data_IF_000798354105
#
_entry.id   IF_000798354105
#
_cell.length_a   1.000
_cell.length_b   1.000
_cell.length_c   1.000
_cell.angle_alpha   90.00
_cell.angle_beta   90.00
_cell.angle_gamma   90.00
#
_symmetry.space_group_name_H-M   'P 1'
#
loop_
_entity.id
_entity.type
_entity.pdbx_description
1 polymer ?
#
# COMPACT_ATOMS: atom_id res chain seq x y z
N UNK A 1 2.56 68.37 38.19
CA UNK A 1 1.61 66.81 37.60
C UNK A 1 1.75 66.50 36.45
N UNK A 2 1.93 67.73 35.20
CA UNK A 2 1.72 67.58 33.79
C UNK A 2 2.88 66.73 33.36
N UNK A 3 4.49 66.86 34.43
CA UNK A 3 5.62 66.44 33.45
C UNK A 3 5.56 64.65 33.90
N UNK A 4 4.79 64.07 34.73
CA UNK A 4 5.01 62.87 35.28
C UNK A 4 3.87 62.04 34.36
N UNK A 5 2.74 62.72 34.35
CA UNK A 5 1.31 62.02 33.47
C UNK A 5 2.14 61.76 31.92
N UNK A 6 2.79 62.52 31.66
CA UNK A 6 3.77 63.11 30.24
C UNK A 6 4.58 61.38 29.77
N UNK A 7 5.25 61.41 30.82
CA UNK A 7 6.56 59.86 30.83
C UNK A 7 5.48 58.27 31.57
N UNK A 8 4.59 58.74 31.76
CA UNK A 8 4.18 57.67 32.29
C UNK A 8 3.56 57.20 30.98
N UNK A 9 2.94 57.80 30.25
CA UNK A 9 1.92 57.53 28.86
C UNK A 9 3.19 57.10 27.67
N UNK A 10 4.05 57.87 28.00
CA UNK A 10 5.19 57.51 26.86
C UNK A 10 5.99 56.08 27.04
N UNK A 11 5.80 55.63 28.17
CA UNK A 11 6.42 54.95 28.95
C UNK A 11 5.52 53.28 28.44
N UNK A 12 3.94 53.80 28.79
CA UNK A 12 3.06 53.04 28.02
C UNK A 12 3.01 52.82 26.68
N UNK A 13 3.62 53.72 25.99
CA UNK A 13 3.23 53.65 24.61
C UNK A 13 4.33 52.84 24.29
N UNK A 14 5.68 53.28 24.79
CA UNK A 14 6.49 52.11 24.42
C UNK A 14 6.69 51.07 24.81
N UNK A 15 5.72 50.73 26.01
CA UNK A 15 5.33 49.08 26.18
C UNK A 15 4.73 48.53 25.26
N UNK A 16 3.70 49.32 24.73
CA UNK A 16 2.60 49.00 23.78
C UNK A 16 3.02 48.62 22.60
N UNK A 17 4.46 49.01 21.97
CA UNK A 17 4.99 48.52 20.53
C UNK A 17 6.25 47.48 21.27
N UNK A 18 7.21 47.49 22.12
CA UNK A 18 7.69 46.52 22.47
C UNK A 18 7.46 45.38 22.82
N UNK A 19 6.56 44.94 23.48
CA UNK A 19 5.67 44.11 23.87
C UNK A 19 5.70 43.01 22.85
N UNK A 20 4.35 43.54 21.78
CA UNK A 20 4.46 42.52 20.78
C UNK A 20 5.41 42.48 19.85
N UNK A 21 6.29 43.40 19.83
CA UNK A 21 7.41 42.82 18.89
C UNK A 21 8.24 41.93 19.41
N UNK A 22 8.46 41.81 20.80
CA UNK A 22 9.39 40.40 21.20
C UNK A 22 8.58 39.16 21.01
N UNK A 23 6.74 39.38 21.30
CA UNK A 23 6.69 38.26 21.13
C UNK A 23 6.46 37.53 19.66
N UNK A 24 6.21 38.86 18.96
CA UNK A 24 6.71 38.77 16.98
C UNK A 24 7.85 38.06 17.20
N UNK A 25 9.17 38.28 17.69
CA UNK A 25 10.62 37.57 17.38
C UNK A 25 10.56 36.73 18.06
N UNK A 26 10.06 36.51 19.09
CA UNK A 26 10.43 35.13 19.87
C UNK A 26 10.69 33.74 19.59
N UNK A 27 9.76 33.50 17.94
CA UNK A 27 9.87 32.02 17.82
C UNK A 27 10.87 32.25 16.89
N UNK A 28 11.66 33.14 16.18
CA UNK A 28 13.38 32.64 15.64
C UNK A 28 14.37 32.02 16.79
N UNK A 29 13.72 32.39 18.17
CA UNK A 29 14.70 32.24 19.44
C UNK A 29 14.13 30.60 19.93
N UNK A 30 12.84 30.22 20.14
CA UNK A 30 11.99 29.62 20.39
C UNK A 30 11.94 28.29 19.61
N UNK A 31 11.55 28.26 18.28
CA UNK A 31 11.91 27.26 17.13
C UNK A 31 12.10 25.99 17.40
N UNK A 32 13.74 26.14 17.06
CA UNK A 32 14.82 25.95 17.04
C UNK A 32 14.52 24.42 18.68
N UNK A 33 14.33 25.07 20.07
CA UNK A 33 14.09 24.21 20.62
C UNK A 33 13.00 23.30 21.08
N UNK A 34 11.47 24.17 20.75
CA UNK A 34 10.42 23.34 20.42
C UNK A 34 10.18 22.74 19.59
N UNK A 35 10.50 23.03 17.92
CA UNK A 35 10.28 22.37 17.33
C UNK A 35 11.51 21.58 16.30
N UNK A 36 12.22 21.53 16.78
CA UNK A 36 13.60 21.28 16.64
C UNK A 36 14.22 21.76 14.91
N UNK A 37 13.49 23.07 14.22
CA UNK A 37 14.12 23.43 13.20
C UNK A 37 13.88 24.90 13.77
N UNK A 38 15.08 25.73 12.71
CA UNK A 38 14.71 27.14 12.74
C UNK A 38 13.26 27.73 12.32
N UNK A 39 12.77 29.10 12.75
CA UNK A 39 11.85 29.23 12.83
C UNK A 39 11.43 30.17 11.22
N UNK A 40 10.34 29.14 10.22
CA UNK A 40 10.63 29.57 9.04
C UNK A 40 8.83 30.16 8.66
N UNK A 41 8.71 31.50 8.87
CA UNK A 41 7.19 31.82 8.63
C UNK A 41 6.54 31.24 7.35
N UNK A 42 7.27 31.53 6.17
CA UNK A 42 6.70 30.88 5.07
C UNK A 42 6.53 29.64 4.91
N UNK A 43 7.10 28.71 5.24
CA UNK A 43 7.33 26.82 5.59
C UNK A 43 6.06 27.10 6.34
N UNK A 44 5.96 27.91 7.48
CA UNK A 44 4.61 27.12 8.93
C UNK A 44 3.52 27.62 8.12
N UNK A 45 3.33 29.04 7.35
CA UNK A 45 1.94 29.85 6.76
C UNK A 45 1.28 28.78 6.00
N UNK A 46 2.63 28.07 5.37
CA UNK A 46 2.36 27.08 3.58
C UNK A 46 1.26 25.71 4.27
N UNK A 47 2.42 24.87 5.24
CA UNK A 47 2.11 24.30 5.71
C UNK A 47 0.66 24.51 6.40
N UNK A 48 0.06 25.06 7.46
CA UNK A 48 -1.11 25.45 7.92
C UNK A 48 -2.17 25.97 6.56
N UNK A 49 -1.47 26.84 5.29
CA UNK A 49 -2.88 26.67 4.53
C UNK A 49 -3.27 25.66 3.59
N UNK A 50 -1.95 25.06 3.19
CA UNK A 50 -2.08 23.69 2.69
C UNK A 50 -3.45 22.85 3.49
N UNK A 51 -2.31 22.33 4.37
CA UNK A 51 -3.49 21.57 5.52
C UNK A 51 -4.79 22.04 5.81
N UNK A 52 -5.28 23.47 5.96
CA UNK A 52 -6.73 23.81 5.54
C UNK A 52 -7.36 23.45 4.18
N UNK A 53 -6.74 23.58 2.98
CA UNK A 53 -7.00 23.35 1.62
C UNK A 53 -7.33 21.94 1.32
N UNK A 54 -6.56 21.16 1.98
CA UNK A 54 -6.72 20.03 2.03
C UNK A 54 -8.14 19.14 2.78
N UNK A 55 -8.24 19.69 4.06
CA UNK A 55 -9.02 19.46 4.91
C UNK A 55 -10.48 20.22 4.48
N UNK A 56 -10.91 20.82 3.06
CA UNK A 56 -11.85 20.98 2.51
C UNK A 56 -11.80 20.67 1.18
N UNK A 57 -10.68 20.16 0.80
CA UNK A 57 -10.77 19.55 -0.31
C UNK A 57 -11.24 17.84 -0.39
N UNK A 58 -10.90 17.13 1.07
CA UNK A 58 -10.90 15.88 1.57
C UNK A 58 -12.39 15.45 0.94
N UNK A 59 -13.53 14.87 0.29
CA UNK A 59 -13.43 14.01 -0.30
C UNK A 59 -12.21 13.11 -0.37
N UNK A 60 -12.30 11.86 0.02
CA UNK A 60 -10.69 11.15 -0.41
C UNK A 60 -9.78 11.13 -1.68
N UNK A 61 -8.91 12.36 -1.11
CA UNK A 61 -7.88 11.94 -2.01
C UNK A 61 -6.18 11.90 -1.29
N UNK A 62 -6.38 10.35 -2.07
CA UNK A 62 -4.77 9.93 -1.75
C UNK A 62 -3.60 10.72 -0.90
N UNK A 63 -3.64 10.30 0.46
CA UNK A 63 -2.20 10.62 1.07
C UNK A 63 -0.90 9.77 0.36
N UNK A 64 -0.01 10.73 -0.07
CA UNK A 64 0.90 10.04 -1.24
C UNK A 64 1.99 9.99 -0.19
N UNK A 65 2.15 9.38 1.14
CA UNK A 65 3.05 8.86 2.20
C UNK A 65 2.35 7.66 2.26
N UNK A 66 2.50 6.53 1.46
CA UNK A 66 1.90 4.79 1.82
C UNK A 66 2.46 4.65 3.31
N UNK A 67 1.67 4.86 4.20
CA UNK A 67 2.09 3.68 4.93
C UNK A 67 0.76 2.68 4.82
N UNK A 68 1.17 1.10 5.70
CA UNK A 68 0.36 0.25 5.58
C UNK A 68 -1.06 0.16 5.51
N UNK A 69 -1.37 1.58 6.23
CA UNK A 69 -2.95 2.16 6.04
C UNK A 69 -3.05 2.55 5.01
N UNK A 70 -2.67 3.12 3.71
CA UNK A 70 -3.10 2.74 2.43
C UNK A 70 -3.31 2.31 1.86
N UNK A 71 -2.09 1.03 1.53
CA UNK A 71 -2.14 0.35 0.79
C UNK A 71 -3.53 -0.83 1.20
N UNK A 72 -3.98 -0.89 2.76
CA UNK A 72 -4.94 -1.86 3.19
C UNK A 72 -6.33 -1.00 2.05
N UNK A 73 -6.26 0.80 2.53
CA UNK A 73 -7.77 1.60 2.21
C UNK A 73 -7.53 1.96 0.73
N UNK A 74 -6.47 1.37 -0.04
CA UNK A 74 -6.80 1.07 -1.58
C UNK A 74 -7.53 -0.30 -1.90
N UNK A 75 -7.56 -1.39 -1.09
CA UNK A 75 -8.44 -2.29 -1.47
C UNK A 75 -10.06 -2.40 -0.99
N UNK A 76 -10.84 -3.21 -1.46
CA UNK A 76 -12.38 -3.75 -1.48
C UNK A 76 -12.16 -5.20 -1.34
N UNK A 77 -12.99 -5.84 -0.61
CA UNK A 77 -13.55 -7.08 -0.57
C UNK A 77 -14.00 -7.66 -1.73
N UNK A 78 -13.27 -8.40 -2.26
CA UNK A 78 -14.21 -8.99 -3.72
C UNK A 78 -14.78 -10.47 -3.24
N UNK A 79 -16.05 -10.99 -3.85
CA UNK A 79 -16.44 -11.92 -3.50
C UNK A 79 -15.64 -13.51 -3.89
N UNK A 80 -14.98 -13.58 -4.80
CA UNK A 80 -14.21 -14.69 -5.34
C UNK A 80 -12.76 -14.96 -5.08
N UNK A 81 -12.03 -13.38 -5.43
CA UNK A 81 -10.47 -13.10 -5.13
C UNK A 81 -10.19 -12.98 -4.10
N UNK A 82 -10.99 -12.43 -2.76
CA UNK A 82 -11.00 -12.10 -1.39
C UNK A 82 -10.11 -10.80 -1.68
N UNK A 83 -10.23 -9.69 -2.28
CA UNK A 83 -9.92 -8.33 -2.38
C UNK A 83 -9.22 -7.96 -4.34
N UNK A 84 -10.01 -7.13 -4.35
CA UNK A 84 -9.08 -5.70 -5.36
C UNK A 84 -9.06 -4.86 -5.44
N UNK A 85 -8.77 -4.05 -5.94
CA UNK A 85 -8.88 -2.23 -5.91
C UNK A 85 -9.95 -1.65 -6.28
N UNK A 86 -9.55 -0.54 -6.18
CA UNK A 86 -10.89 0.30 -5.49
C UNK A 86 -10.88 1.10 -6.69
N UNK A 87 -12.05 0.67 -7.97
CA UNK A 87 -12.44 1.05 -9.22
C UNK A 87 -12.20 2.70 -9.70
N UNK A 88 -11.33 3.29 -10.61
CA UNK A 88 -11.56 4.43 -10.86
C UNK A 88 -9.56 4.81 -11.32
N UNK A 89 -9.77 5.84 -11.60
CA UNK A 89 -8.49 6.64 -12.36
C UNK A 89 -7.93 5.38 -13.66
N UNK A 90 -6.63 5.16 -13.03
CA UNK A 90 -5.93 4.18 -14.00
C UNK A 90 -6.49 2.15 -13.48
N UNK A 91 -7.39 2.20 -13.01
CA UNK A 91 -8.11 0.92 -12.10
C UNK A 91 -9.46 1.11 -13.08
N UNK A 92 -9.53 -0.44 -13.43
CA UNK A 92 -10.35 -0.55 -14.27
C UNK A 92 -12.30 -1.09 -13.35
N UNK A 93 -12.86 -1.58 -13.67
CA UNK A 93 -13.98 -2.14 -13.15
C UNK A 93 -14.36 -2.85 -12.34
N UNK A 94 -13.24 -3.83 -12.57
CA UNK A 94 -12.69 -5.25 -11.98
C UNK A 94 -11.93 -5.24 -10.90
N UNK A 95 -11.12 -3.84 -10.50
CA UNK A 95 -10.29 -3.29 -9.81
C UNK A 95 -8.67 -4.14 -9.89
N UNK A 96 -8.61 -4.07 -11.29
CA UNK A 96 -7.46 -3.91 -12.05
C UNK A 96 -6.97 -2.91 -12.71
N UNK A 97 -5.27 -2.85 -12.78
CA UNK A 97 -4.85 -1.97 -13.44
C UNK A 97 -5.04 -2.32 -14.76
N UNK A 98 -5.27 -0.80 -15.78
CA UNK A 98 -5.16 -0.95 -17.32
C UNK A 98 -6.56 -1.36 -18.03
N UNK A 99 -7.35 -2.12 -19.02
CA UNK A 99 -8.69 -2.03 -19.96
C UNK A 99 -9.23 -3.13 -19.09
N UNK A 100 -10.06 -3.58 -19.15
CA UNK A 100 -10.98 -4.58 -18.73
C UNK A 100 -10.59 -5.89 -19.25
N UNK A 101 -10.51 -6.67 -18.66
CA UNK A 101 -10.43 -8.66 -18.71
C UNK A 101 -11.17 -9.24 -19.49
N UNK A 102 -12.32 -8.41 -19.73
CA UNK A 102 -13.43 -9.30 -20.47
C UNK A 102 -13.45 -8.46 -21.77
N UNK A 103 -12.52 -9.04 -22.72
CA UNK A 103 -12.42 -8.83 -24.10
C UNK A 103 -12.39 -10.02 -24.98
N UNK A 104 -13.21 -10.00 -25.88
CA UNK A 104 -14.25 -11.02 -26.83
C UNK A 104 -12.40 -11.54 -27.78
N UNK A 105 -13.46 -12.56 -28.22
CA UNK A 105 -12.36 -13.08 -29.72
C UNK A 105 -12.40 -11.85 -30.73
N UNK A 106 -11.31 -11.41 -31.13
CA UNK A 106 -11.06 -10.62 -32.82
C UNK A 106 -9.78 -10.91 -33.24
N UNK A 107 -9.94 -11.26 -34.27
CA UNK A 107 -8.60 -11.73 -35.43
C UNK A 107 -7.76 -10.67 -35.22
N UNK A 108 -8.07 -9.37 -35.29
CA UNK A 108 -7.21 -8.13 -35.36
C UNK A 108 -6.28 -8.15 -34.20
N UNK A 109 -6.68 -8.83 -32.83
CA UNK A 109 -6.39 -8.46 -31.68
C UNK A 109 -5.23 -9.73 -30.95
N UNK A 110 -4.24 -9.21 -30.54
CA UNK A 110 -3.79 -10.68 -29.60
C UNK A 110 -4.41 -10.49 -28.01
N UNK A 111 -5.02 -11.29 -27.27
CA UNK A 111 -4.98 -10.82 -25.95
C UNK A 111 -4.06 -11.44 -24.83
N UNK A 112 -3.26 -10.72 -24.01
CA UNK A 112 -2.47 -10.93 -23.92
C UNK A 112 -3.04 -10.63 -22.21
N UNK A 113 -3.09 -12.24 -21.33
CA UNK A 113 -3.37 -11.57 -19.81
C UNK A 113 -1.93 -12.18 -19.13
N UNK A 114 -1.68 -11.29 -18.66
CA UNK A 114 -0.41 -10.96 -17.65
C UNK A 114 -1.61 -10.89 -15.96
N UNK A 115 -0.80 -12.19 -15.26
CA UNK A 115 -1.34 -12.65 -14.02
C UNK A 115 -0.02 -12.75 -12.59
N UNK A 116 -0.12 -12.64 -11.43
CA UNK A 116 0.45 -12.69 -10.70
C UNK A 116 0.50 -11.74 -9.54
N UNK A 117 1.70 -11.57 -8.75
CA UNK A 117 1.68 -10.35 -7.53
C UNK A 117 1.76 -8.94 -7.90
N UNK A 118 2.77 -8.27 -7.40
CA UNK A 118 2.79 -7.15 -7.27
C UNK A 118 4.14 -6.34 -8.53
N UNK A 119 5.21 -7.97 -8.55
CA UNK A 119 5.91 -7.72 -9.88
C UNK A 119 5.42 -7.50 -11.73
N UNK A 120 4.43 -8.25 -11.24
CA UNK A 120 3.70 -8.77 -12.97
C UNK A 120 3.19 -7.05 -12.83
N UNK A 121 2.42 -6.65 -11.73
CA UNK A 121 1.72 -5.39 -11.91
C UNK A 121 2.77 -4.76 -12.25
N UNK A 122 3.59 -4.50 -11.60
CA UNK A 122 4.80 -3.53 -11.91
C UNK A 122 5.54 -3.82 -13.34
N UNK A 123 5.71 -4.66 -13.78
CA UNK A 123 6.27 -4.99 -15.23
C UNK A 123 4.63 -4.39 -16.10
N UNK A 124 3.56 -4.58 -16.04
CA UNK A 124 2.27 -3.70 -16.60
C UNK A 124 2.86 -2.11 -16.67
N UNK A 125 2.67 -1.82 -15.44
CA UNK A 125 2.97 -0.59 -15.33
C UNK A 125 4.20 0.25 -15.71
N UNK A 126 5.26 -0.22 -15.56
CA UNK A 126 6.57 0.44 -16.15
C UNK A 126 7.29 -0.18 -17.48
N UNK A 127 7.07 -1.40 -17.86
CA UNK A 127 6.98 -1.85 -19.25
C UNK A 127 5.97 -2.55 -19.88
N UNK A 128 4.81 -2.46 -19.68
CA UNK A 128 3.87 -3.38 -20.45
C UNK A 128 4.01 -2.47 -22.04
N UNK A 129 3.97 -1.95 -22.25
CA UNK A 129 4.18 -1.33 -23.46
C UNK A 129 5.27 -1.71 -24.30
N UNK A 130 6.70 -1.95 -23.87
CA UNK A 130 7.43 -2.62 -24.25
C UNK A 130 7.42 -3.93 -24.44
N UNK A 131 6.66 -4.66 -23.59
CA UNK A 131 6.63 -6.07 -23.74
C UNK A 131 5.72 -6.24 -25.35
N UNK A 132 4.25 -5.55 -25.04
CA UNK A 132 3.54 -5.71 -26.31
C UNK A 132 4.27 -5.54 -27.56
N UNK A 133 5.15 -4.49 -27.64
CA UNK A 133 6.08 -4.09 -29.06
C UNK A 133 6.79 -5.32 -29.54
N UNK A 134 7.39 -6.10 -28.24
CA UNK A 134 8.36 -6.87 -28.80
C UNK A 134 7.21 -8.72 -29.12
N UNK A 135 6.34 -8.85 -27.93
CA UNK A 135 5.26 -9.73 -29.08
C UNK A 135 4.73 -9.50 -30.56
N UNK A 136 4.35 -8.03 -30.75
CA UNK A 136 4.14 -7.62 -32.04
C UNK A 136 5.08 -7.88 -33.32
N UNK A 137 6.42 -7.58 -32.85
CA UNK A 137 7.37 -8.14 -33.77
C UNK A 137 7.31 -9.72 -34.00
N UNK A 138 6.80 -10.74 -33.65
CA UNK A 138 6.62 -11.85 -33.60
C UNK A 138 6.14 -12.21 -34.99
N UNK A 139 6.67 -13.19 -35.73
CA UNK A 139 5.94 -13.48 -37.50
C UNK A 139 4.83 -14.23 -36.70
N UNK A 140 4.65 -14.70 -35.80
CA UNK A 140 3.33 -15.69 -35.27
C UNK A 140 1.99 -14.81 -35.07
N UNK A 141 2.42 -13.45 -34.67
CA UNK A 141 1.95 -12.28 -34.46
C UNK A 141 1.34 -11.19 -35.44
N UNK A 142 2.08 -11.54 -36.42
CA UNK A 142 2.38 -10.56 -37.41
C UNK A 142 0.60 -10.19 -37.99
N UNK A 143 0.64 -8.10 -37.87
CA UNK A 143 -0.68 -7.65 -38.48
C UNK A 143 -1.85 -7.49 -37.12
N UNK A 144 -1.67 -8.18 -35.87
CA UNK A 144 -2.55 -8.55 -34.66
C UNK A 144 -1.73 -7.19 -34.08
N UNK A 145 -3.05 -6.48 -33.34
CA UNK A 145 -2.54 -5.55 -32.19
C UNK A 145 -2.73 -5.99 -31.02
N UNK A 146 -1.79 -5.71 -29.91
CA UNK A 146 -1.83 -6.61 -28.50
C UNK A 146 -2.33 -5.91 -27.53
N UNK A 147 -3.25 -6.61 -27.22
CA UNK A 147 -4.68 -6.17 -26.32
C UNK A 147 -3.61 -7.09 -24.61
N UNK A 148 -3.37 -6.18 -24.17
CA UNK A 148 -1.94 -6.37 -22.82
C UNK A 148 -3.02 -5.98 -21.69
N UNK A 149 -3.81 -7.26 -20.52
CA UNK A 149 -4.30 -7.03 -19.71
C UNK A 149 -3.37 -7.28 -18.75
N UNK A 150 -3.82 -6.67 -17.11
CA UNK A 150 -3.12 -7.18 -16.24
C UNK A 150 -3.47 -7.76 -15.49
N UNK A 151 -3.84 -8.82 -14.79
CA UNK A 151 -4.63 -9.53 -13.34
C UNK A 151 -3.84 -9.69 -12.35
N UNK A 152 -3.17 -8.62 -12.00
CA UNK A 152 -2.45 -8.86 -10.75
C UNK A 152 -2.36 -7.64 -9.85
N UNK A 153 -2.32 -7.91 -8.50
CA UNK A 153 -1.84 -7.02 -7.39
C UNK A 153 -1.38 -7.24 -6.63
N UNK A 154 -0.89 -6.28 -5.44
CA UNK A 154 0.17 -6.38 -4.88
C UNK A 154 -0.03 -7.43 -3.60
N UNK A 155 0.80 -8.63 -3.70
CA UNK A 155 0.09 -9.49 -2.25
C UNK A 155 -0.75 -10.69 -3.05
N UNK A 156 -1.12 -10.35 -4.47
CA UNK A 156 -1.83 -11.77 -4.81
C UNK A 156 -0.95 -13.54 -4.84
N UNK A 157 -1.54 -14.05 -4.76
CA UNK A 157 -0.69 -15.66 -4.69
C UNK A 157 -1.83 -16.67 -5.05
N UNK A 158 -1.21 -17.78 -5.26
CA UNK A 158 -2.02 -19.04 -5.24
C UNK A 158 -3.41 -19.48 -4.54
N UNK A 159 -4.51 -19.70 -4.36
CA UNK A 159 -5.29 -19.70 -5.25
C UNK A 159 -5.59 -18.52 -6.59
N UNK A 160 -5.40 -16.92 -6.22
CA UNK A 160 -6.07 -15.76 -6.42
C UNK A 160 -6.00 -15.66 -8.09
N UNK A 161 -5.06 -16.33 -8.55
CA UNK A 161 -4.45 -15.88 -9.78
C UNK A 161 -5.17 -17.21 -11.12
N UNK A 162 -5.61 -18.11 -10.46
CA UNK A 162 -6.16 -19.31 -10.99
C UNK A 162 -7.88 -18.88 -11.11
N UNK A 163 -7.93 -18.56 -9.46
CA UNK A 163 -9.60 -17.91 -9.45
C UNK A 163 -10.06 -17.20 -10.35
N UNK A 164 -8.74 -15.81 -10.35
CA UNK A 164 -9.72 -14.76 -11.40
C UNK A 164 -9.36 -15.51 -12.95
N UNK A 165 -8.63 -15.95 -13.34
CA UNK A 165 -8.21 -16.53 -14.88
C UNK A 165 -9.93 -16.97 -15.26
N UNK A 166 -9.91 -18.15 -14.15
CA UNK A 166 -11.42 -19.03 -14.35
C UNK A 166 -12.61 -17.73 -13.83
N UNK A 167 -12.40 -16.90 -13.39
CA UNK A 167 -13.64 -16.36 -13.19
C UNK A 167 -13.81 -15.37 -14.33
N UNK A 168 -12.76 -14.67 -15.37
CA UNK A 168 -13.15 -14.04 -16.48
C UNK A 168 -13.32 -14.61 -17.48
N UNK A 169 -12.64 -16.32 -17.63
CA UNK A 169 -13.13 -17.03 -18.53
C UNK A 169 -14.71 -17.11 -18.52
N UNK A 170 -15.28 -17.53 -17.36
CA UNK A 170 -16.87 -17.53 -17.21
C UNK A 170 -17.19 -16.01 -17.82
N UNK A 171 -16.85 -15.24 -17.62
CA UNK A 171 -17.81 -13.86 -17.84
C UNK A 171 -17.50 -13.63 -19.45
N UNK A 172 -16.84 -14.42 -20.16
CA UNK A 172 -16.59 -14.33 -21.61
C UNK A 172 -15.89 -13.79 -22.06
N UNK A 173 -14.16 -13.12 -21.37
CA UNK A 173 -13.10 -13.14 -21.64
C UNK A 173 -12.85 -14.44 -22.47
N UNK A 174 -11.81 -13.40 -23.83
CA UNK A 174 -10.96 -14.86 -24.79
C UNK A 174 -9.47 -14.12 -24.19
N UNK A 175 -8.86 -15.04 -24.43
CA UNK A 175 -7.48 -15.22 -24.15
C UNK A 175 -6.52 -15.80 -25.22
N UNK A 176 -5.19 -15.34 -25.73
CA UNK A 176 -4.64 -15.74 -26.55
C UNK A 176 -3.41 -16.41 -25.84
N UNK A 177 -2.71 -15.42 -24.77
CA UNK A 177 -1.48 -15.70 -24.43
C UNK A 177 -1.76 -15.24 -22.82
N UNK A 178 -1.92 -16.91 -21.58
CA UNK A 178 -1.56 -16.19 -20.35
C UNK A 178 -0.29 -16.03 -20.22
N UNK A 179 0.08 -15.07 -19.35
CA UNK A 179 1.48 -15.36 -18.93
C UNK A 179 1.30 -14.85 -17.41
N UNK A 180 1.70 -15.78 -16.13
CA UNK A 180 2.11 -15.73 -15.40
C UNK A 180 3.18 -15.85 -14.19
N UNK A 181 3.45 -14.81 -13.92
CA UNK A 181 4.94 -14.00 -13.36
C UNK A 181 4.41 -14.03 -11.37
N UNK A 182 4.83 -15.14 -10.85
CA UNK A 182 4.87 -15.34 -9.35
C UNK A 182 5.54 -16.08 -8.86
N UNK A 183 5.55 -16.52 -7.33
CA UNK A 183 6.39 -17.69 -6.89
C UNK A 183 6.61 -16.76 -5.79
N UNK A 184 7.34 -15.44 -5.45
CA UNK A 184 7.48 -14.92 -4.05
C UNK A 184 6.63 -14.91 -3.11
N UNK A 185 5.21 -14.50 -3.42
CA UNK A 185 4.19 -14.43 -2.43
C UNK A 185 3.48 -15.60 -1.81
N UNK A 186 3.70 -16.93 -2.63
CA UNK A 186 3.39 -18.34 -2.40
C UNK A 186 4.14 -18.62 -0.90
N UNK A 187 5.61 -17.97 -1.01
CA UNK A 187 6.19 -19.25 0.35
C UNK A 187 6.45 -18.01 1.14
N UNK A 188 6.67 -16.31 0.96
CA UNK A 188 6.47 -14.81 2.02
C UNK A 188 5.38 -15.21 2.59
N UNK A 189 4.20 -14.77 1.99
CA UNK A 189 3.05 -14.12 2.70
C UNK A 189 2.67 -15.00 3.63
N UNK A 190 2.31 -16.29 3.08
CA UNK A 190 1.72 -17.98 4.09
C UNK A 190 2.65 -17.19 5.53
N UNK A 191 3.83 -17.35 5.55
CA UNK A 191 4.97 -17.85 6.28
C UNK A 191 4.87 -16.65 7.28
N UNK A 192 4.76 -14.98 6.84
CA UNK A 192 5.12 -13.96 7.30
C UNK A 192 3.70 -13.17 8.16
N UNK A 193 2.71 -13.29 6.91
CA UNK A 193 1.37 -12.70 7.35
C UNK A 193 0.78 -13.45 7.41
N UNK A 194 0.16 -14.65 7.41
CA UNK A 194 -1.34 -15.27 7.29
C UNK A 194 -1.03 -16.20 9.17
N UNK A 195 0.59 -17.05 8.86
CA UNK A 195 0.42 -17.92 10.46
C UNK A 195 0.39 -17.43 11.27
N UNK A 196 1.21 -15.84 11.46
CA UNK A 196 1.35 -15.67 12.26
C UNK A 196 0.09 -14.77 13.30
N UNK A 197 -1.04 -15.00 12.68
CA UNK A 197 -2.14 -13.93 12.46
C UNK A 197 -2.99 -15.37 12.65
N UNK A 198 -2.77 -16.38 12.78
CA UNK A 198 -3.81 -17.42 12.90
C UNK A 198 -4.34 -17.86 11.31
N UNK A 199 -4.46 -17.07 10.63
CA UNK A 199 -4.58 -17.28 9.12
C UNK A 199 -4.45 -18.35 8.58
N UNK A 200 -5.43 -19.06 7.65
CA UNK A 200 -5.45 -20.97 7.28
C UNK A 200 -4.14 -20.16 6.19
N UNK A 201 -3.00 -20.98 5.58
CA UNK A 201 -1.96 -20.08 4.82
C UNK A 201 -2.53 -20.01 3.31
N UNK A 202 -3.66 -20.64 2.56
CA UNK A 202 -3.64 -20.33 1.61
C UNK A 202 -4.75 -19.38 1.31
N UNK A 203 -4.75 -18.71 2.61
CA UNK A 203 -6.32 -17.33 2.18
C UNK A 203 -5.59 -16.39 2.03
N UNK A 204 -5.95 -15.10 0.91
CA UNK A 204 -5.53 -13.58 0.78
C UNK A 204 -4.33 -13.39 1.70
N UNK A 205 -3.73 -13.21 1.71
CA UNK A 205 -2.67 -12.09 2.87
C UNK A 205 -3.71 -11.48 3.48
N UNK A 206 -3.22 -10.84 4.85
CA UNK A 206 -4.08 -9.93 5.53
C UNK A 206 -5.94 -10.51 5.52
N UNK A 207 -6.62 -11.54 5.61
CA UNK A 207 -7.81 -12.24 5.63
C UNK A 207 -7.92 -11.75 6.65
N UNK A 208 -7.59 -11.67 7.71
CA UNK A 208 -8.00 -11.16 9.28
C UNK A 208 -8.16 -10.16 9.02
N UNK A 209 -8.02 -9.11 8.09
CA UNK A 209 -8.19 -7.92 8.41
C UNK A 209 -9.22 -7.79 7.54
N UNK A 210 -9.42 -8.13 6.25
CA UNK A 210 -10.54 -8.02 5.12
C UNK A 210 -12.20 -8.03 5.92
N UNK A 211 -11.69 -9.45 5.97
CA UNK A 211 -13.04 -10.40 6.45
C UNK A 211 -13.81 -9.99 8.12
N UNK A 212 -13.18 -9.26 8.68
CA UNK A 212 -14.09 -8.94 9.53
C UNK A 212 -14.94 -8.09 9.65
N UNK A 213 -16.23 -8.71 10.16
CA UNK A 213 -17.62 -8.13 10.02
C UNK A 213 -17.78 -7.71 11.58
N UNK A 214 -17.34 -7.11 12.67
CA UNK A 214 -17.03 -6.79 13.33
C UNK A 214 -15.76 -6.13 13.97
N UNK A 215 -15.50 -5.08 14.61
CA UNK A 215 -14.59 -4.54 15.29
C UNK A 215 -14.51 -4.55 16.63
N UNK A 216 -13.98 -5.03 17.48
CA UNK A 216 -14.20 -5.67 18.75
C UNK A 216 -13.88 -4.27 19.55
N UNK A 217 -14.57 -4.00 20.76
CA UNK A 217 -14.98 -2.55 21.63
C UNK A 217 -13.61 -1.92 21.61
N UNK A 218 -12.18 -2.54 21.63
CA UNK A 218 -11.28 -1.72 21.11
C UNK A 218 -11.27 -1.05 20.71
N UNK A 219 -10.96 -1.79 19.24
CA UNK A 219 -10.66 -1.25 17.89
C UNK A 219 -11.62 -0.13 17.88
N UNK A 220 -12.79 0.18 18.12
CA UNK A 220 -14.09 0.80 18.27
C UNK A 220 -13.57 2.15 18.98
N UNK A 221 -12.99 1.94 19.85
CA UNK A 221 -12.51 3.05 20.50
C UNK A 221 -11.42 3.78 20.23
N UNK A 222 -10.65 2.97 19.68
CA UNK A 222 -9.12 3.88 19.09
C UNK A 222 -9.44 4.26 18.19
N UNK A 223 -10.81 3.84 17.06
CA UNK A 223 -10.93 4.97 15.43
C UNK A 223 -11.27 6.08 16.71
N UNK A 224 -12.39 6.10 17.30
CA UNK A 224 -13.13 7.35 17.34
C UNK A 224 -11.91 8.11 18.14
N UNK A 225 -11.33 7.73 19.18
CA UNK A 225 -9.76 8.59 19.38
C UNK A 225 -9.01 8.99 18.37
N UNK A 226 -8.83 8.11 17.05
CA UNK A 226 -8.25 9.07 15.97
C UNK A 226 -9.25 9.59 15.16
N UNK A 227 -10.61 9.37 15.32
CA UNK A 227 -11.47 10.37 14.83
C UNK A 227 -11.70 12.03 15.58
N UNK A 228 -11.69 11.50 16.65
CA UNK A 228 -11.62 12.79 17.36
C UNK A 228 -10.47 13.77 17.13
N UNK A 229 -9.47 12.79 16.89
CA UNK A 229 -8.16 13.71 17.00
C UNK A 229 -8.20 14.88 16.02
N UNK A 230 -8.51 13.65 14.72
CA UNK A 230 -8.48 14.34 13.27
C UNK A 230 -9.55 15.83 13.31
N UNK A 231 -10.24 15.74 14.27
CA UNK A 231 -11.90 16.59 13.87
C UNK A 231 -10.55 17.96 15.05
N UNK A 232 -10.36 17.71 16.18
CA UNK A 232 -9.69 18.97 16.75
C UNK A 232 -8.28 19.59 15.82
N UNK A 233 -7.24 18.64 15.09
CA UNK A 233 -6.48 19.31 14.28
C UNK A 233 -7.07 19.75 13.15
N UNK A 234 -8.25 19.34 13.07
CA UNK A 234 -9.13 20.22 11.59
C UNK A 234 -9.97 21.54 11.97
N UNK A 235 -10.14 21.80 13.32
CA UNK A 235 -10.56 22.61 14.13
C UNK A 235 -9.67 23.27 14.33
N UNK A 236 -8.19 23.33 15.08
CA UNK A 236 -6.93 23.95 15.21
C UNK A 236 -6.97 24.89 14.24
N UNK A 237 -6.70 24.29 12.83
CA UNK A 237 -6.42 24.61 11.56
C UNK A 237 -7.29 25.82 10.97
N UNK A 238 -8.77 25.09 11.26
CA UNK A 238 -9.95 26.37 10.85
C UNK A 238 -9.88 27.32 11.51
N UNK A 239 -9.57 27.03 12.91
CA UNK A 239 -9.84 28.65 13.85
C UNK A 239 -8.88 29.67 13.28
N UNK A 240 -7.42 28.65 13.15
CA UNK A 240 -6.03 29.84 12.86
C UNK A 240 -6.30 30.30 11.30
N UNK A 241 -6.91 29.72 10.45
CA UNK A 241 -7.22 30.63 9.34
C UNK A 241 -8.14 31.27 9.21
N UNK A 242 -9.29 30.91 9.50
CA UNK A 242 -10.77 32.26 9.88
C UNK A 242 -10.14 33.21 10.76
N UNK A 243 -9.50 32.96 11.96
CA UNK A 243 -9.32 34.01 12.66
C UNK A 243 -7.84 35.01 11.97
N UNK A 244 -7.24 34.49 11.05
CA UNK A 244 -6.13 34.87 10.51
C UNK A 244 -5.24 35.12 11.34
N UNK A 245 -5.14 34.30 12.25
CA UNK A 245 -4.09 34.34 13.19
C UNK A 245 -2.38 33.94 11.92
N UNK A 246 -2.49 33.58 11.18
CA UNK A 246 -1.27 33.17 10.10
C UNK A 246 -0.25 34.55 10.09
N UNK A 247 -1.20 35.66 10.05
CA UNK A 247 -0.39 36.99 9.73
C UNK A 247 0.68 36.93 10.93
N UNK A 248 0.91 36.48 12.23
CA UNK A 248 1.46 36.39 13.52
C UNK A 248 2.59 35.67 13.30
N UNK A 249 3.89 35.70 14.01
CA UNK A 249 4.97 34.68 13.74
C UNK A 249 4.73 33.65 15.11
N UNK A 250 4.52 34.40 16.06
CA UNK A 250 4.32 33.74 17.43
C UNK A 250 2.69 33.10 17.26
N UNK A 251 1.71 33.36 16.84
CA UNK A 251 0.47 31.92 16.64
C UNK A 251 1.24 30.95 15.72
N UNK A 252 1.95 31.33 14.54
CA UNK A 252 1.97 30.66 13.58
C UNK A 252 3.03 29.65 14.38
N UNK A 253 4.03 30.10 15.02
CA UNK A 253 4.41 28.72 16.34
C UNK A 253 4.05 28.02 17.17
N UNK A 254 2.74 28.77 17.86
CA UNK A 254 2.23 28.08 18.77
C UNK A 254 1.11 27.29 17.72
N UNK A 255 0.10 27.40 16.54
CA UNK A 255 -0.48 26.56 16.23
C UNK A 255 0.42 25.23 15.11
N UNK A 256 2.12 25.46 15.27
CA UNK A 256 2.75 24.10 14.84
C UNK A 256 3.04 23.62 16.07
N UNK A 257 3.27 23.89 17.04
CA UNK A 257 3.23 23.42 18.36
C UNK A 257 2.28 22.30 18.37
N UNK A 258 0.86 22.93 18.81
CA UNK A 258 -0.33 22.47 18.94
C UNK A 258 -0.21 21.05 17.72
N UNK A 259 -0.49 21.73 16.57
CA UNK A 259 -0.45 20.58 15.35
C UNK A 259 0.48 19.36 15.86
N UNK A 260 1.64 19.61 15.87
CA UNK A 260 2.91 18.50 15.78
C UNK A 260 2.30 17.50 16.98
N UNK A 261 2.05 18.08 18.38
CA UNK A 261 1.41 17.74 19.33
C UNK A 261 0.42 16.25 18.66
N UNK A 262 -0.80 17.25 18.22
CA UNK A 262 -1.59 16.20 17.37
C UNK A 262 -1.66 15.28 16.64
N UNK A 263 -0.43 15.52 15.64
CA UNK A 263 0.20 14.60 14.70
C UNK A 263 1.07 13.76 15.53
N UNK A 264 1.65 13.83 16.73
CA UNK A 264 2.46 12.44 17.30
C UNK A 264 0.98 11.63 17.82
N UNK A 265 -0.32 12.33 18.36
CA UNK A 265 -1.17 11.37 18.91
C UNK A 265 -1.94 10.79 17.96
N UNK A 266 -1.97 11.23 16.57
CA UNK A 266 -2.61 10.79 15.77
C UNK A 266 -1.52 9.32 15.50
N UNK A 267 -0.38 9.56 15.33
CA UNK A 267 0.88 8.30 15.07
C UNK A 267 0.51 7.19 16.15
N UNK A 268 0.30 7.55 17.41
CA UNK A 268 0.74 6.48 18.51
C UNK A 268 -0.92 6.07 18.56
N UNK A 269 -1.83 6.61 18.28
CA UNK A 269 -3.15 5.83 18.35
C UNK A 269 -3.38 4.94 16.73
N UNK A 270 -2.68 5.61 15.44
CA UNK A 270 -2.88 4.53 14.27
C UNK A 270 -1.92 3.54 15.13
N UNK A 271 -0.32 3.22 15.79
CA UNK A 271 0.15 2.47 15.84
C UNK A 271 -0.82 1.42 16.80
N UNK A 272 -1.08 2.19 18.46
CA UNK A 272 -2.29 0.93 18.89
C UNK A 272 -3.25 0.51 18.09
N UNK A 273 -4.06 1.38 17.81
CA UNK A 273 -5.11 0.80 16.79
C UNK A 273 -4.49 -0.26 15.65
N UNK A 274 -3.22 -0.44 15.04
CA UNK A 274 -2.99 -1.86 14.00
C UNK A 274 -2.58 -2.95 14.95
N UNK A 275 -2.05 -2.46 16.15
CA UNK A 275 -1.99 -3.57 17.29
C UNK A 275 -3.05 -3.86 18.01
N UNK A 276 -3.99 -2.94 18.11
CA UNK A 276 -5.29 -3.95 18.94
C UNK A 276 -6.40 -4.44 17.61
N UNK A 277 -5.64 -4.12 16.35
CA UNK A 277 -7.02 -4.94 15.20
C UNK A 277 -6.02 -6.42 15.31
N UNK A 278 -4.33 -6.38 14.99
CA UNK A 278 -3.91 -7.32 14.88
C UNK A 278 -4.14 -8.79 16.11
N UNK A 279 -4.05 -7.86 17.27
CA UNK A 279 -4.05 -9.05 19.05
C UNK A 279 -5.78 -9.45 19.26
N UNK A 280 -6.92 -8.29 18.41
CA UNK A 280 -8.51 -9.30 18.66
C UNK A 280 -8.50 -10.64 18.33
N UNK A 281 -9.26 -11.06 19.54
CA UNK A 281 -9.42 -12.46 18.77
C UNK A 281 -10.47 -12.76 17.25
N UNK A 282 -9.95 -13.33 16.79
CA UNK A 282 -10.05 -13.96 15.30
C UNK A 282 -11.11 -14.54 15.55
N UNK A 283 -12.51 -14.27 14.79
CA UNK A 283 -13.31 -15.52 14.68
C UNK A 283 -12.75 -16.73 13.35
N UNK A 284 -13.21 -17.63 13.34
CA UNK A 284 -13.49 -18.45 11.86
C UNK A 284 -13.35 -18.09 10.81
N UNK A 285 -14.04 -16.80 10.35
CA UNK A 285 -14.19 -16.21 9.13
C UNK A 285 -13.05 -15.58 8.94
N UNK A 286 -12.40 -14.88 10.03
CA UNK A 286 -11.44 -14.27 10.07
C UNK A 286 -9.82 -14.81 9.21
N UNK A 287 -10.16 -16.41 10.17
CA UNK A 287 -9.32 -17.35 10.29
C UNK A 287 -9.01 -18.76 9.46
N UNK A 288 -9.97 -19.35 9.19
CA UNK A 288 -10.52 -20.35 8.11
C UNK A 288 -10.34 -21.42 9.22
N UNK A 289 -10.41 -22.59 8.51
CA UNK A 289 -9.77 -24.13 9.02
C UNK A 289 -8.51 -24.11 9.63
N UNK A 290 -8.19 -24.56 11.12
CA UNK A 290 -7.36 -24.65 11.75
C UNK A 290 -5.95 -25.34 10.89
N UNK A 291 -4.83 -24.45 11.08
CA UNK A 291 -3.62 -25.20 10.44
C UNK A 291 -2.56 -25.43 11.58
N UNK A 292 -2.20 -26.47 11.80
CA UNK A 292 -1.26 -27.09 12.70
C UNK A 292 0.12 -27.11 11.70
N UNK A 293 1.44 -25.80 12.37
CA UNK A 293 2.30 -25.86 11.74
C UNK A 293 3.18 -26.84 12.62
N UNK A 294 3.37 -27.73 12.09
CA UNK A 294 4.42 -28.76 12.47
C UNK A 294 5.88 -28.18 12.19
N UNK A 295 6.69 -28.37 11.29
CA UNK A 295 7.48 -27.41 10.82
C UNK A 295 8.07 -26.61 9.86
N UNK A 296 9.36 -25.94 9.57
CA UNK A 296 9.11 -24.61 9.04
C UNK A 296 9.10 -25.29 6.95
N UNK A 297 9.95 -26.80 7.34
CA UNK A 297 10.52 -27.43 5.53
C UNK A 297 8.77 -28.01 5.23
N UNK A 298 8.16 -28.60 5.66
CA UNK A 298 7.16 -29.44 5.89
C UNK A 298 6.29 -28.41 5.60
N UNK A 299 6.15 -27.46 5.78
CA UNK A 299 5.18 -26.11 5.71
C UNK A 299 5.38 -25.10 4.43
N UNK A 300 6.82 -25.00 4.14
CA UNK A 300 7.19 -24.52 2.78
C UNK A 300 7.07 -25.37 1.50
N UNK A 301 7.01 -26.67 1.71
CA UNK A 301 6.54 -27.97 1.22
C UNK A 301 4.99 -27.64 0.36
N UNK A 302 4.54 -27.66 1.59
CA UNK A 302 2.97 -27.66 1.17
C UNK A 302 2.74 -26.06 0.25
N UNK A 303 3.10 -25.24 0.91
CA UNK A 303 2.93 -24.09 -0.04
C UNK A 303 3.52 -24.11 -1.67
N UNK A 304 4.11 -24.61 -1.90
CA UNK A 304 4.93 -24.78 -3.23
C UNK A 304 3.84 -25.69 -3.59
N UNK A 305 3.80 -27.30 -3.21
CA UNK A 305 2.77 -28.34 -4.09
C UNK A 305 1.17 -27.39 -4.03
N UNK A 306 1.05 -26.41 -3.33
CA UNK A 306 -0.60 -25.58 -3.99
C UNK A 306 -0.28 -24.49 -5.03
N UNK A 307 1.16 -23.87 -4.91
CA UNK A 307 1.08 -23.17 -6.08
C UNK A 307 1.67 -24.02 -7.00
N UNK A 308 2.33 -25.24 -7.36
CA UNK A 308 2.39 -26.45 -8.76
C UNK A 308 0.80 -26.45 -8.74
N UNK A 309 0.11 -27.20 -7.95
CA UNK A 309 -1.30 -27.54 -8.87
C UNK A 309 -2.60 -26.65 -8.81
N UNK A 310 -1.99 -25.13 -8.47
CA UNK A 310 -2.75 -24.42 -8.82
C UNK A 310 -2.41 -23.74 -10.57
N UNK A 311 -0.69 -23.64 -10.77
CA UNK A 311 0.00 -23.65 -12.07
C UNK A 311 -0.94 -24.78 -12.67
N UNK A 312 -0.64 -25.87 -12.21
CA UNK A 312 -1.27 -27.03 -13.27
C UNK A 312 -2.58 -26.86 -13.77
N UNK A 313 -3.42 -26.57 -13.15
CA UNK A 313 -4.73 -26.27 -12.98
C UNK A 313 -4.54 -25.22 -14.36
N UNK A 314 -4.20 -24.22 -13.82
CA UNK A 314 -4.20 -22.86 -14.80
C UNK A 314 -3.70 -23.01 -16.28
N UNK A 315 -2.65 -24.13 -16.40
CA UNK A 315 -2.16 -24.88 -17.53
C UNK A 315 -3.32 -26.04 -18.48
N UNK A 316 -4.07 -26.58 -17.52
CA UNK A 316 -4.68 -27.53 -17.98
C UNK A 316 -6.04 -26.78 -18.67
N UNK A 317 -6.30 -25.80 -18.04
CA UNK A 317 -7.59 -25.34 -18.31
C UNK A 317 -6.82 -23.80 -19.85
N UNK A 318 -5.55 -24.03 -19.96
CA UNK A 318 -4.93 -23.35 -21.34
C UNK A 318 -5.02 -24.11 -22.01
N UNK A 319 -4.54 -25.54 -22.30
CA UNK A 319 -4.75 -26.85 -22.83
C UNK A 319 -6.16 -26.94 -23.30
N UNK A 320 -7.05 -27.46 -22.45
CA UNK A 320 -8.57 -27.54 -22.98
C UNK A 320 -9.93 -26.05 -23.33
N UNK A 321 -8.90 -24.58 -23.43
CA UNK A 321 -9.43 -23.20 -23.84
C UNK A 321 -8.94 -23.22 -25.47
N UNK A 322 -7.49 -23.11 -25.28
CA UNK A 322 -6.94 -23.02 -26.75
C UNK A 322 -6.08 -22.14 -26.40
N UNK A 323 -5.64 -21.36 -25.35
CA UNK A 323 -4.98 -20.40 -24.99
C UNK A 323 -3.17 -21.01 -25.26
N UNK A 324 -2.41 -20.14 -25.39
CA UNK A 324 -0.81 -20.66 -24.64
C UNK A 324 -0.34 -20.26 -23.02
N UNK A 325 -0.38 -20.89 -22.08
CA UNK A 325 0.45 -20.54 -21.05
C UNK A 325 1.65 -20.39 -20.84
N UNK A 326 2.53 -19.80 -20.16
CA UNK A 326 3.67 -19.27 -19.84
C UNK A 326 4.05 -19.00 -18.56
N UNK A 327 4.52 -19.81 -18.10
CA UNK A 327 5.15 -19.30 -16.33
C UNK A 327 6.31 -19.31 -16.04
N UNK A 328 6.33 -18.08 -15.70
CA UNK A 328 7.99 -17.60 -15.27
C UNK A 328 8.10 -17.11 -13.51
N UNK A 329 8.80 -17.64 -12.77
CA UNK A 329 9.28 -17.84 -11.64
C UNK A 329 9.61 -16.56 -11.36
N UNK A 330 9.46 -15.68 -10.50
CA UNK A 330 9.68 -14.12 -9.90
C UNK A 330 11.09 -14.03 -9.82
N UNK A 331 12.26 -13.42 -10.08
CA UNK A 331 13.23 -13.14 -9.66
C UNK A 331 13.30 -12.37 -8.25
N UNK A 332 14.68 -12.81 -7.59
CA UNK A 332 14.56 -12.70 -5.81
C UNK A 332 16.04 -12.54 -5.95
N UNK A 333 16.45 -11.29 -5.21
CA UNK A 333 17.82 -10.51 -4.69
C UNK A 333 18.02 -11.97 -3.46
N UNK A 334 17.41 -12.57 -3.18
CA UNK A 334 17.69 -13.17 -1.95
C UNK A 334 17.99 -14.62 -2.47
N UNK A 335 18.05 -15.38 -3.45
CA UNK A 335 18.28 -16.53 -4.38
C UNK A 335 19.47 -16.48 -4.78
N UNK A 336 19.77 -17.43 -4.41
CA UNK A 336 21.33 -17.42 -5.04
C UNK A 336 21.49 -17.82 -6.52
N UNK A 337 22.50 -17.33 -7.48
CA UNK A 337 22.43 -17.30 -8.76
C UNK A 337 21.28 -16.60 -9.82
N UNK A 338 20.29 -15.69 -8.79
CA UNK A 338 19.41 -15.11 -9.56
C UNK A 338 19.76 -13.93 -10.53
N UNK A 339 21.04 -13.02 -9.87
CA UNK A 339 20.89 -11.92 -10.40
C UNK A 339 22.86 -11.25 -9.61
N UNK A 340 23.68 -10.84 -10.36
CA UNK A 340 24.70 -10.63 -9.82
C UNK A 340 24.52 -9.18 -9.48
N UNK A 341 24.33 -8.76 -8.15
CA UNK A 341 23.59 -7.56 -7.86
C UNK A 341 24.92 -6.20 -7.99
N UNK A 342 24.12 -5.08 -8.41
CA UNK A 342 25.54 -3.92 -8.53
C UNK A 342 25.64 -3.50 -7.22
N UNK A 343 26.86 -2.38 -6.73
CA UNK A 343 26.96 -2.00 -5.85
C UNK A 343 25.65 -1.53 -5.09
N UNK A 344 25.01 -0.15 -6.11
CA UNK A 344 24.03 0.18 -5.39
C UNK A 344 22.84 -0.88 -4.92
N UNK A 345 22.41 -1.52 -5.94
CA UNK A 345 21.71 -2.45 -5.40
C UNK A 345 21.86 -3.36 -3.94
N UNK A 346 22.87 -3.50 -3.68
CA UNK A 346 23.31 -3.96 -2.26
C UNK A 346 23.27 -3.26 -1.07
N UNK A 347 23.18 -1.67 -1.69
CA UNK A 347 22.64 -0.45 -1.15
C UNK A 347 21.40 -0.50 -0.60
N UNK A 348 21.05 -0.26 -1.49
CA UNK A 348 19.31 0.09 -1.47
C UNK A 348 18.21 -0.73 -1.77
N UNK A 349 18.33 -2.30 -2.30
CA UNK A 349 17.55 -3.34 -2.30
C UNK A 349 17.77 -4.44 -1.76
N UNK A 350 18.94 -4.76 -1.19
CA UNK A 350 19.44 -5.75 -0.36
C UNK A 350 19.82 -5.83 1.34
N UNK A 351 18.69 -6.31 2.42
CA UNK A 351 19.21 -6.40 3.59
C UNK A 351 20.32 -7.10 4.41
N UNK A 352 20.95 -7.13 4.61
CA UNK A 352 21.99 -7.97 5.20
C UNK A 352 21.51 -8.81 6.19
N UNK A 353 20.48 -8.57 7.40
CA UNK A 353 20.22 -8.67 8.38
C UNK A 353 19.06 -10.08 8.00
N UNK A 354 19.07 -10.53 8.77
CA UNK A 354 17.96 -11.81 8.43
C UNK A 354 16.42 -11.68 9.45
N UNK A 355 15.37 -12.01 8.19
CA UNK A 355 13.93 -11.25 8.48
C UNK A 355 12.82 -12.27 7.71
N UNK A 356 11.79 -12.16 7.68
CA UNK A 356 10.70 -13.00 7.64
C UNK A 356 10.78 -13.86 5.71
N UNK A 357 11.00 -12.95 5.28
CA UNK A 357 10.95 -12.86 3.92
C UNK A 357 12.26 -13.51 2.79
N UNK A 358 13.61 -13.08 3.47
CA UNK A 358 14.49 -13.53 3.40
C UNK A 358 14.49 -14.51 3.42
N UNK A 359 14.43 -15.32 4.75
CA UNK A 359 14.17 -16.91 5.48
C UNK A 359 13.69 -17.44 4.20
N UNK A 360 12.43 -17.44 3.96
CA UNK A 360 11.14 -17.78 3.26
C UNK A 360 11.83 -18.05 1.96
N UNK A 361 12.22 -16.78 1.11
CA UNK A 361 12.98 -17.31 -0.02
C UNK A 361 13.93 -18.06 0.00
N UNK A 362 15.23 -17.64 1.06
CA UNK A 362 16.16 -18.62 1.03
C UNK A 362 16.11 -20.41 1.36
N UNK A 363 14.47 -20.33 1.87
CA UNK A 363 14.52 -22.01 2.19
C UNK A 363 13.90 -22.59 1.10
N UNK A 364 12.73 -21.79 0.22
CA UNK A 364 11.66 -22.12 0.15
C UNK A 364 11.69 -21.92 -2.19
N UNK A 365 12.56 -20.87 -2.37
CA UNK A 365 13.33 -20.82 -3.88
C UNK A 365 13.43 -21.81 -3.85
N UNK A 366 14.59 -23.05 -3.92
CA UNK A 366 15.05 -24.17 -4.27
C UNK A 366 13.86 -24.85 -4.64
N UNK A 367 12.68 -25.33 -3.72
CA UNK A 367 11.45 -25.79 -4.35
C UNK A 367 11.07 -25.58 -4.86
N UNK A 368 10.53 -24.54 -5.48
CA UNK A 368 9.97 -23.73 -6.53
C UNK A 368 10.37 -23.75 -7.87
N UNK A 369 11.48 -23.60 -7.75
CA UNK A 369 12.54 -24.33 -9.15
C UNK A 369 12.69 -25.58 -9.14
N UNK A 370 12.61 -26.74 -8.02
CA UNK A 370 12.59 -27.73 -8.41
C UNK A 370 11.15 -28.10 -8.93
N UNK A 371 9.81 -27.69 -8.23
CA UNK A 371 8.51 -28.46 -8.79
C UNK A 371 8.10 -27.19 -10.03
N UNK A 372 9.01 -26.08 -10.28
CA UNK A 372 8.68 -24.85 -11.69
C UNK A 372 9.09 -26.01 -12.84
N UNK A 373 10.08 -26.76 -12.76
CA UNK A 373 10.51 -27.76 -13.79
C UNK A 373 9.60 -28.34 -14.58
N UNK A 374 8.28 -28.76 -13.83
CA UNK A 374 7.02 -29.79 -14.45
C UNK A 374 6.27 -28.72 -15.12
N UNK A 375 6.15 -27.02 -14.90
CA UNK A 375 5.16 -26.66 -15.25
C UNK A 375 5.66 -26.19 -16.58
#
# INVERSE_FOLDING_TARGET
MKKKLSSRLKYGLFLLIIIPLIIELSPYAFSPVLLHRPFSRQNLKNELLQQYKSNKTNQPASDTNQSKSAYLGDHILHPYLGFTGIPGGSVNRFGFNGPDPITPQDEKYLNVYLTGGSVAMGLYNTSGNRLAEHLQQSKVFEGKQVNLMVVALGGFKQPQQLLAMDYFLTLGAHFDIVVNLDGFNEVVLPFSDNLPSNVFPSYPRHWHIYSRKRLNTKVQFLLAEQILLKQEQEDLTRFFVTNRLYYSNFALLFWSILNNNKQVALFETDTRLREAVNRSKTDYQSTGPEYIFTDTTGFFTEQVELWERASILMAGTAYTTGFSYFHFLQPNQYFKGSKKLTKLELETAFEADTFAYKTAVRKAYPLLVEHGKLL
#
